data_IF_865188827620
#
_entry.id   IF_865188827620
#
_cell.length_a   1.000
_cell.length_b   1.000
_cell.length_c   1.000
_cell.angle_alpha   90.00
_cell.angle_beta   90.00
_cell.angle_gamma   90.00
#
_symmetry.space_group_name_H-M   'P 1'
#
loop_
_entity.id
_entity.type
_entity.pdbx_description
1 polymer ?
#
# COMPACT_ATOMS: atom_id res chain seq x y z
N UNK A 1 -21.36 -16.82 -1.40
CA UNK A 1 -20.19 -17.19 -1.20
C UNK A 1 -18.89 -16.45 -2.12
N UNK A 2 -18.45 -15.31 -1.43
CA UNK A 2 -17.38 -14.98 -1.96
C UNK A 2 -16.09 -16.14 -2.45
N UNK A 3 -15.62 -16.19 -3.85
CA UNK A 3 -15.19 -16.91 -4.19
C UNK A 3 -14.03 -16.71 -4.11
N UNK A 4 -12.87 -16.31 -2.90
CA UNK A 4 -11.51 -16.40 -2.51
C UNK A 4 -10.68 -17.05 -3.02
N UNK A 5 -10.47 -16.62 -4.84
CA UNK A 5 -9.62 -17.34 -5.68
C UNK A 5 -8.23 -16.79 -4.99
N UNK A 6 -7.59 -18.03 -4.56
CA UNK A 6 -6.28 -17.79 -4.28
C UNK A 6 -5.50 -16.93 -5.52
N UNK A 7 -4.77 -15.63 -5.06
CA UNK A 7 -4.00 -14.85 -6.08
C UNK A 7 -4.74 -14.07 -6.72
N UNK A 8 -6.36 -14.23 -6.27
CA UNK A 8 -7.02 -12.77 -6.98
C UNK A 8 -6.56 -11.74 -6.08
N UNK A 9 -6.62 -10.43 -6.97
CA UNK A 9 -6.25 -9.44 -6.76
C UNK A 9 -7.45 -8.95 -5.97
N UNK A 10 -7.09 -7.93 -4.55
CA UNK A 10 -7.75 -7.80 -3.10
C UNK A 10 -7.86 -5.80 -3.48
N UNK A 11 -9.33 -5.45 -3.11
CA UNK A 11 -8.70 -3.87 -2.37
C UNK A 11 -9.40 -4.12 -1.02
N UNK A 12 -8.14 -2.69 -0.24
CA UNK A 12 -8.41 -2.47 0.96
C UNK A 12 -8.09 -0.55 0.73
N UNK A 13 -9.15 -0.33 1.59
CA UNK A 13 -9.13 1.35 2.62
C UNK A 13 -8.37 1.38 3.60
N UNK A 14 -6.92 2.23 3.22
CA UNK A 14 -6.38 2.37 4.74
C UNK A 14 -6.08 3.67 5.19
N UNK A 15 -6.43 4.35 6.76
CA UNK A 15 -6.17 5.48 7.34
C UNK A 15 -4.49 5.12 7.19
N UNK A 16 -4.06 5.85 6.81
CA UNK A 16 -2.73 6.62 6.88
C UNK A 16 -2.39 6.76 9.01
N UNK A 17 -2.01 6.37 9.64
CA UNK A 17 -1.17 6.71 11.27
C UNK A 17 -0.42 7.71 11.12
N UNK A 18 -1.06 8.48 12.26
CA UNK A 18 0.50 9.16 12.57
C UNK A 18 1.51 9.56 12.10
N UNK A 19 1.95 8.54 12.43
CA UNK A 19 3.62 8.16 11.84
C UNK A 19 3.44 7.64 10.22
N UNK A 20 2.74 7.67 9.94
CA UNK A 20 2.83 7.70 8.06
C UNK A 20 3.16 6.36 8.20
N UNK A 21 2.31 5.38 8.42
CA UNK A 21 1.66 3.54 8.19
C UNK A 21 0.44 3.42 8.03
N UNK A 22 0.48 2.17 7.23
CA UNK A 22 -0.91 1.43 7.40
C UNK A 22 -0.37 0.31 7.67
N UNK A 23 -1.80 -0.29 7.99
CA UNK A 23 -1.80 -1.88 8.20
C UNK A 23 -2.51 -3.06 7.47
N UNK A 24 -1.96 -3.94 6.60
CA UNK A 24 -2.47 -4.39 5.44
C UNK A 24 -1.57 -5.75 5.51
N UNK A 25 -2.43 -7.23 5.15
CA UNK A 25 -1.65 -8.51 5.03
C UNK A 25 -0.66 -8.65 6.27
N UNK A 26 -1.24 -8.81 7.03
CA UNK A 26 -0.22 -8.63 8.84
C UNK A 26 0.51 -8.09 9.06
N UNK A 27 0.93 -6.95 7.76
CA UNK A 27 2.27 -6.30 8.13
C UNK A 27 1.95 -4.78 8.10
N UNK A 28 2.61 -3.99 9.07
CA UNK A 28 2.65 -2.86 8.72
C UNK A 28 4.09 -1.83 7.64
N UNK A 29 3.46 -1.22 7.17
CA UNK A 29 4.06 -0.71 6.00
C UNK A 29 3.76 0.75 5.66
N UNK A 30 5.51 1.40 5.97
CA UNK A 30 5.68 2.57 5.51
C UNK A 30 5.36 3.24 4.79
N UNK A 31 3.97 4.03 4.46
CA UNK A 31 3.88 5.22 3.06
C UNK A 31 4.57 6.79 3.29
N UNK A 32 5.02 6.91 4.01
CA UNK A 32 5.18 8.47 4.45
C UNK A 32 4.38 9.60 5.36
N UNK A 33 4.77 10.14 6.54
CA UNK A 33 3.64 11.14 6.97
C UNK A 33 3.76 11.90 6.27
N UNK A 34 3.60 12.37 4.85
CA UNK A 34 2.75 13.47 4.13
C UNK A 34 1.67 13.17 4.34
N UNK A 35 0.98 11.72 4.09
CA UNK A 35 -0.69 11.03 3.89
C UNK A 35 -0.66 10.72 5.36
N UNK A 36 -0.28 11.11 6.17
CA UNK A 36 -0.86 11.15 7.76
C UNK A 36 -2.15 12.19 7.69
N UNK A 37 -3.15 11.26 8.43
CA UNK A 37 -4.37 11.43 8.26
C UNK A 37 -5.56 11.47 7.21
N UNK A 38 -4.70 11.20 5.92
CA UNK A 38 -5.63 10.72 4.97
C UNK A 38 -5.86 8.94 4.47
N UNK A 39 -6.66 8.72 3.93
CA UNK A 39 -7.18 7.28 3.32
C UNK A 39 -6.00 7.41 2.10
N UNK A 40 -5.85 5.81 2.06
CA UNK A 40 -5.13 5.40 0.82
C UNK A 40 -6.01 4.44 0.32
N UNK A 41 -5.69 4.08 -0.69
CA UNK A 41 -6.65 2.73 -1.37
C UNK A 41 -5.42 1.72 -1.69
N UNK A 42 -5.23 0.51 -1.55
CA UNK A 42 -4.57 -0.52 -1.44
C UNK A 42 -4.96 -1.63 -2.59
N UNK A 43 -4.48 -1.75 -3.17
CA UNK A 43 -4.76 -2.86 -3.95
C UNK A 43 -3.42 -3.92 -3.79
N UNK A 44 -4.27 -5.22 -3.64
CA UNK A 44 -3.13 -6.25 -3.55
C UNK A 44 -3.46 -7.94 -4.29
N UNK A 45 -2.61 -8.66 -4.09
CA UNK A 45 -2.49 -9.87 -5.05
C UNK A 45 -1.37 -11.08 -3.81
N UNK A 46 -1.21 -11.75 -4.55
CA UNK A 46 -0.20 -12.89 -3.53
C UNK A 46 1.18 -12.39 -3.70
N UNK A 47 1.73 -11.59 -5.10
CA UNK A 47 3.17 -11.10 -5.68
C UNK A 47 3.11 -9.55 -4.90
N UNK A 48 1.95 -8.78 -4.74
CA UNK A 48 2.29 -7.35 -5.10
C UNK A 48 1.42 -6.35 -3.96
N UNK A 49 2.00 -5.09 -3.58
CA UNK A 49 0.83 -3.99 -2.94
C UNK A 49 1.09 -3.53 -3.81
N UNK A 50 -0.15 -2.42 -4.67
CA UNK A 50 -0.06 -0.88 -4.94
C UNK A 50 -0.67 -0.16 -3.71
N UNK A 51 -0.26 1.08 -4.11
CA UNK A 51 -0.72 2.40 -3.20
C UNK A 51 -1.19 3.59 -4.09
N UNK A 52 -2.36 3.90 -3.96
CA UNK A 52 -2.85 5.06 -4.66
C UNK A 52 -3.76 5.99 -3.50
N UNK A 53 -3.63 7.69 -4.13
CA UNK A 53 -4.43 8.09 -3.21
C UNK A 53 -5.77 8.50 -3.72
N UNK A 54 -6.34 9.61 -3.12
CA UNK A 54 -7.96 9.37 -3.40
C UNK A 54 -8.88 9.65 -4.28
N UNK A 55 -7.42 10.04 -5.62
CA UNK A 55 -8.11 10.60 -6.89
C UNK A 55 -7.34 9.47 -8.35
N UNK A 56 -7.07 8.55 -7.35
CA UNK A 56 -6.79 7.18 -8.26
C UNK A 56 -4.77 6.85 -8.63
N UNK A 57 -4.45 7.83 -8.21
CA UNK A 57 -3.13 8.05 -8.76
C UNK A 57 -1.90 7.42 -8.02
N UNK A 58 -1.16 6.70 -8.31
CA UNK A 58 -0.34 5.75 -7.93
C UNK A 58 0.46 6.11 -7.23
N UNK A 59 0.77 6.33 -5.73
CA UNK A 59 1.88 6.29 -4.93
C UNK A 59 3.47 5.54 -5.32
N UNK A 60 2.90 4.36 -5.31
CA UNK A 60 3.68 3.48 -4.82
C UNK A 60 3.49 1.84 -4.96
N UNK A 61 4.26 1.45 -4.98
CA UNK A 61 4.26 -0.05 -4.78
C UNK A 61 5.33 -1.24 -4.17
N UNK A 62 5.31 -2.46 -3.77
CA UNK A 62 5.89 -2.71 -3.01
C UNK A 62 5.57 -4.30 -3.23
N UNK A 63 6.73 -5.38 -2.86
CA UNK A 63 6.54 -6.44 -2.86
C UNK A 63 5.58 -7.02 -1.85
N UNK A 64 4.04 -8.35 -1.91
CA UNK A 64 4.12 -8.51 -0.64
C UNK A 64 4.32 -9.02 0.10
N UNK A 65 4.12 -8.95 1.23
CA UNK A 65 5.20 -8.52 2.58
C UNK A 65 5.07 -10.67 2.55
N UNK A 66 4.09 -11.26 2.29
CA UNK A 66 4.76 -12.96 2.12
C UNK A 66 5.43 -13.57 1.60
N UNK A 67 5.94 -12.46 0.44
CA UNK A 67 7.29 -12.91 -0.34
C UNK A 67 8.65 -12.41 0.41
N UNK A 68 8.43 -11.96 1.12
CA UNK A 68 9.74 -10.96 1.58
C UNK A 68 10.39 -12.10 2.77
N UNK A 69 11.70 -11.73 2.95
CA UNK A 69 12.68 -12.73 4.01
C UNK A 69 11.67 -11.85 5.16
N UNK A 70 11.96 -12.83 6.64
CA UNK A 70 11.26 -12.28 7.99
C UNK A 70 12.31 -10.76 8.42
N UNK A 71 12.08 -10.17 9.05
CA UNK A 71 12.81 -8.60 9.23
C UNK A 71 13.10 -7.88 7.93
N UNK A 72 12.99 -8.02 7.19
CA UNK A 72 12.72 -6.79 5.92
C UNK A 72 12.17 -5.63 6.43
N UNK A 73 12.55 -4.64 5.91
CA UNK A 73 11.56 -3.53 6.75
C UNK A 73 10.65 -3.23 4.96
N UNK A 74 9.39 -3.10 5.38
CA UNK A 74 8.51 -2.85 4.45
C UNK A 74 7.99 -1.39 4.25
N UNK A 75 8.65 -1.10 3.23
CA UNK A 75 8.83 0.82 3.15
C UNK A 75 8.57 1.04 0.98
N UNK A 76 7.12 1.35 1.78
CA UNK A 76 6.70 1.51 -0.26
C UNK A 76 8.21 2.30 -0.56
N UNK A 77 8.25 1.97 -2.00
CA UNK A 77 8.88 2.89 -3.20
C UNK A 77 7.72 3.40 -3.21
N UNK A 78 8.05 4.73 -3.21
CA UNK A 78 7.23 5.70 -3.27
C UNK A 78 8.08 6.04 -4.80
N UNK A 79 7.07 6.29 -5.98
CA UNK A 79 7.27 6.99 -7.12
C UNK A 79 8.07 8.20 -6.99
N UNK A 80 8.79 8.61 -7.47
CA UNK A 80 8.99 10.51 -7.28
C UNK A 80 7.42 11.14 -7.68
N UNK A 81 7.02 11.87 -6.87
CA UNK A 81 5.55 12.39 -7.10
C UNK A 81 5.83 13.37 -9.02
N UNK A 82 4.97 13.13 -9.53
CA UNK A 82 4.71 13.74 -10.22
C UNK A 82 4.34 14.79 -9.63
N UNK A 83 4.77 16.29 -9.70
CA UNK A 83 4.36 17.22 -8.73
C UNK A 83 3.95 17.50 -10.03
N UNK A 84 1.88 17.59 -9.56
CA UNK A 84 1.27 18.14 -10.45
C UNK A 84 1.51 19.27 -10.39
N UNK A 85 1.89 19.76 -11.74
CA UNK A 85 2.24 20.92 -12.45
C UNK A 85 1.04 21.44 -12.60
N UNK A 86 0.63 22.78 -12.21
CA UNK A 86 -0.55 23.56 -12.44
C UNK A 86 -2.19 23.06 -11.77
#
# INVERSE_FOLDING_TARGET
PVSDTPGAARWADRKVSTTGRIYICNAKIYVGTRLTGHTVHVLFDATTIEIFDTDGALLGHLPHPGTMPAGTAKVLTIRPWHTRGQ
#
